data_IF_680511800518
#
_entry.id   IF_680511800518
#
_cell.length_a   1.000
_cell.length_b   1.000
_cell.length_c   1.000
_cell.angle_alpha   90.00
_cell.angle_beta   90.00
_cell.angle_gamma   90.00
#
_symmetry.space_group_name_H-M   'P 1'
#
loop_
_entity.id
_entity.type
_entity.pdbx_description
1 polymer ?
#
# COMPACT_ATOMS: atom_id res chain seq x y z
N UNK A 1 -7.39 1.80 -26.31
CA UNK A 1 -8.40 1.77 -25.62
C UNK A 1 -9.09 0.46 -24.98
N UNK A 2 -9.24 -0.41 -25.74
CA UNK A 2 -9.36 -1.89 -25.37
C UNK A 2 -8.88 -2.68 -24.04
N UNK A 3 -7.79 -2.67 -24.85
CA UNK A 3 -6.79 -3.45 -23.88
C UNK A 3 -6.19 -2.97 -22.36
N UNK A 4 -6.03 -1.43 -22.51
CA UNK A 4 -5.56 -0.79 -21.05
C UNK A 4 -7.07 -1.03 -20.41
N UNK A 5 -8.42 -0.78 -20.74
CA UNK A 5 -9.43 -0.55 -19.80
C UNK A 5 -9.76 -2.60 -19.60
N UNK A 6 -9.12 -3.35 -20.01
CA UNK A 6 -9.37 -5.08 -19.55
C UNK A 6 -8.59 -5.07 -18.74
N UNK A 7 -7.27 -4.98 -18.75
CA UNK A 7 -6.00 -5.02 -18.19
C UNK A 7 -6.34 -4.24 -16.69
N UNK A 8 -7.04 -2.85 -16.67
CA UNK A 8 -7.71 -2.21 -15.45
C UNK A 8 -8.25 -3.19 -14.49
N UNK A 9 -9.73 -3.97 -15.54
CA UNK A 9 -10.32 -4.60 -14.89
C UNK A 9 -9.59 -5.81 -14.11
N UNK A 10 -8.73 -6.75 -14.87
CA UNK A 10 -8.28 -7.72 -14.12
C UNK A 10 -7.68 -7.55 -12.83
N UNK A 11 -7.31 -6.35 -13.06
CA UNK A 11 -5.98 -5.55 -11.56
C UNK A 11 -7.15 -5.55 -10.34
N UNK A 12 -8.51 -5.10 -10.88
CA UNK A 12 -9.42 -4.80 -10.00
C UNK A 12 -10.02 -5.66 -9.37
N UNK A 13 -10.48 -7.09 -9.91
CA UNK A 13 -10.50 -8.07 -9.71
C UNK A 13 -9.74 -8.61 -9.03
N UNK A 14 -7.94 -8.65 -9.03
CA UNK A 14 -7.23 -9.70 -8.76
C UNK A 14 -7.14 -8.50 -7.10
N UNK A 15 -7.21 -7.37 -7.22
CA UNK A 15 -6.96 -7.19 -6.00
C UNK A 15 -8.74 -7.57 -4.71
N UNK A 16 -9.62 -7.47 -5.70
CA UNK A 16 -11.20 -8.00 -4.91
C UNK A 16 -11.09 -9.32 -4.43
N UNK A 17 -9.75 -10.15 -5.29
CA UNK A 17 -9.48 -11.65 -4.72
C UNK A 17 -9.01 -11.68 -3.11
N UNK A 18 -8.09 -10.52 -3.44
CA UNK A 18 -6.78 -10.75 -2.43
C UNK A 18 -7.87 -9.75 -1.15
N UNK A 19 -8.54 -8.86 -1.10
CA UNK A 19 -9.68 -8.35 0.02
C UNK A 19 -10.14 -9.70 0.57
N UNK A 20 -11.03 -10.26 -0.34
CA UNK A 20 -11.75 -11.10 -0.44
C UNK A 20 -11.46 -12.54 0.86
N UNK A 21 -9.88 -13.20 0.38
CA UNK A 21 -9.42 -13.62 1.36
C UNK A 21 -8.69 -13.11 2.64
N UNK A 22 -8.15 -12.13 2.64
CA UNK A 22 -8.16 -11.33 3.87
C UNK A 22 -8.97 -11.09 4.41
N UNK A 23 -10.33 -10.62 4.08
CA UNK A 23 -11.59 -10.90 4.97
C UNK A 23 -12.21 -11.82 5.29
N UNK A 24 -12.25 -13.09 4.91
CA UNK A 24 -12.45 -14.43 5.23
C UNK A 24 -11.79 -15.07 6.01
N UNK A 25 -10.35 -15.14 6.18
CA UNK A 25 -9.30 -15.24 7.33
C UNK A 25 -9.50 -14.73 8.85
N UNK A 26 -8.93 -13.03 8.16
CA UNK A 26 -8.72 -11.95 9.51
C UNK A 26 -10.02 -11.78 9.92
N UNK A 27 -11.09 -11.24 9.00
CA UNK A 27 -12.46 -10.43 9.61
C UNK A 27 -13.35 -11.90 9.81
N UNK A 28 -13.58 -12.71 9.38
CA UNK A 28 -14.54 -13.77 9.52
C UNK A 28 -13.40 -15.01 10.23
N UNK A 29 -12.58 -14.68 10.86
CA UNK A 29 -11.48 -15.94 11.11
C UNK A 29 -11.42 -17.16 10.48
N UNK A 30 -11.68 -17.68 9.55
CA UNK A 30 -12.13 -18.59 8.79
C UNK A 30 -11.05 -19.05 7.49
N UNK A 31 -9.85 -18.92 8.33
CA UNK A 31 -8.66 -18.98 7.60
C UNK A 31 -8.49 -21.31 8.29
N UNK A 32 -7.15 -21.85 6.95
CA UNK A 32 -7.26 -23.21 6.99
C UNK A 32 -6.91 -24.21 8.32
N UNK A 33 -7.50 -24.35 9.20
CA UNK A 33 -7.27 -25.02 10.53
C UNK A 33 -6.04 -26.44 9.91
N UNK A 34 -5.95 -27.03 11.01
CA UNK A 34 -4.73 -28.49 10.43
C UNK A 34 -5.25 -29.27 9.70
N UNK A 35 -6.63 -29.50 9.71
CA UNK A 35 -7.16 -30.28 8.57
C UNK A 35 -7.35 -29.82 7.71
N UNK A 36 -7.13 -28.58 7.35
CA UNK A 36 -7.69 -27.66 6.07
C UNK A 36 -9.27 -26.95 5.99
N UNK A 37 -10.15 -27.13 7.19
CA UNK A 37 -10.97 -26.57 6.99
C UNK A 37 -11.50 -24.72 7.57
N UNK A 38 -12.23 -24.44 7.57
CA UNK A 38 -12.53 -23.09 7.90
C UNK A 38 -12.04 -22.97 9.24
N UNK A 39 -11.55 -22.30 10.18
CA UNK A 39 -11.47 -22.34 11.71
C UNK A 39 -12.48 -22.16 11.89
N UNK A 40 -13.36 -20.51 12.04
CA UNK A 40 -14.24 -20.56 13.02
C UNK A 40 -15.58 -21.36 12.92
N UNK A 41 -16.17 -21.55 11.45
CA UNK A 41 -17.24 -21.90 10.96
C UNK A 41 -16.87 -23.71 11.22
N UNK A 42 -16.06 -24.15 11.52
CA UNK A 42 -15.90 -25.68 11.71
C UNK A 42 -15.30 -25.76 13.39
N UNK A 43 -15.86 -25.04 14.05
CA UNK A 43 -16.13 -24.89 15.52
C UNK A 43 -14.72 -24.69 16.32
N UNK A 44 -13.39 -23.63 15.53
CA UNK A 44 -12.39 -23.25 16.04
C UNK A 44 -12.84 -22.29 17.39
N UNK A 45 -11.86 -22.67 18.57
CA UNK A 45 -12.01 -22.04 20.01
C UNK A 45 -12.23 -20.46 19.64
N UNK A 46 -12.97 -19.71 20.51
CA UNK A 46 -12.50 -18.29 19.86
C UNK A 46 -12.68 -17.61 21.73
N UNK A 47 -11.95 -16.60 21.64
CA UNK A 47 -11.97 -16.03 22.78
C UNK A 47 -11.99 -14.73 22.83
N UNK A 48 -12.67 -13.91 24.23
CA UNK A 48 -12.84 -12.74 24.18
C UNK A 48 -12.00 -11.41 24.13
N UNK A 49 -11.53 -11.03 23.50
CA UNK A 49 -10.12 -9.46 23.51
C UNK A 49 -10.86 -8.33 24.35
N UNK A 50 -9.96 -8.21 25.29
CA UNK A 50 -10.97 -6.92 26.02
C UNK A 50 -10.20 -5.30 25.40
N UNK A 51 -9.32 -5.33 24.85
CA UNK A 51 -8.87 -4.76 23.46
C UNK A 51 -9.37 -4.09 22.63
N UNK A 52 -9.33 -5.13 21.48
CA UNK A 52 -10.44 -5.05 20.59
C UNK A 52 -11.87 -4.93 20.37
N UNK A 53 -12.46 -5.68 22.05
CA UNK A 53 -13.84 -5.88 22.40
C UNK A 53 -14.69 -6.50 21.00
N UNK A 54 -13.93 -7.61 20.89
CA UNK A 54 -14.45 -8.59 19.83
C UNK A 54 -13.66 -9.54 20.33
N UNK A 55 -14.34 -11.23 20.10
CA UNK A 55 -14.18 -12.65 20.24
C UNK A 55 -12.77 -12.16 18.69
N UNK A 56 -11.34 -13.06 19.18
CA UNK A 56 -10.44 -13.40 18.12
C UNK A 56 -10.23 -15.16 18.35
N UNK A 57 -9.61 -15.58 17.27
CA UNK A 57 -9.21 -17.42 17.36
C UNK A 57 -8.35 -17.52 18.85
N UNK A 58 -8.11 -18.20 19.48
CA UNK A 58 -7.49 -18.92 20.66
C UNK A 58 -5.86 -18.78 20.10
N UNK A 59 -5.21 -18.61 20.99
CA UNK A 59 -3.78 -18.41 20.54
C UNK A 59 -2.99 -17.37 19.85
N UNK A 60 -4.40 -16.05 19.55
CA UNK A 60 -4.13 -14.95 18.75
C UNK A 60 -3.79 -13.81 19.96
N UNK A 61 -3.08 -13.29 19.42
CA UNK A 61 -2.47 -11.79 20.13
C UNK A 61 -3.10 -10.53 19.85
N UNK A 62 -3.15 -9.52 20.63
CA UNK A 62 -3.32 -7.97 19.99
C UNK A 62 -2.43 -7.33 20.54
N UNK A 63 -1.74 -6.36 19.37
CA UNK A 63 -0.79 -5.74 19.89
C UNK A 63 -0.67 -3.81 18.82
N UNK A 64 -0.18 -3.33 19.06
CA UNK A 64 0.45 -2.12 18.47
C UNK A 64 1.09 -1.93 17.19
N UNK A 65 0.58 -1.26 16.12
CA UNK A 65 1.83 -1.17 14.91
C UNK A 65 2.55 -0.81 15.50
N UNK A 66 3.28 -0.08 16.19
CA UNK A 66 4.86 0.40 16.34
C UNK A 66 5.68 -0.84 16.84
N UNK A 67 4.67 -2.22 17.43
CA UNK A 67 5.44 -2.88 18.04
C UNK A 67 6.09 -4.00 16.93
N UNK A 68 5.61 -4.46 15.96
CA UNK A 68 5.24 -4.85 14.80
C UNK A 68 6.10 -4.14 13.96
N UNK A 69 6.28 -3.04 13.71
CA UNK A 69 6.43 -2.10 12.42
C UNK A 69 7.14 -0.85 12.82
N UNK A 70 8.29 -0.79 12.09
CA UNK A 70 9.24 0.57 12.32
C UNK A 70 8.08 1.07 10.96
N UNK A 71 8.00 2.75 11.67
CA UNK A 71 7.68 3.92 10.99
C UNK A 71 7.97 4.97 11.00
N UNK A 72 7.77 5.70 9.97
CA UNK A 72 8.82 6.72 9.18
C UNK A 72 7.66 7.84 8.70
N UNK A 73 7.32 9.19 9.16
CA UNK A 73 6.73 10.38 8.70
C UNK A 73 8.09 10.53 7.36
N UNK A 74 7.42 11.10 6.25
CA UNK A 74 8.03 11.47 5.52
C UNK A 74 9.01 13.23 5.29
N UNK A 75 9.28 13.50 4.70
CA UNK A 75 9.55 14.71 4.31
C UNK A 75 9.94 15.63 3.01
N UNK A 76 9.91 16.99 3.37
CA UNK A 76 10.30 17.98 2.18
C UNK A 76 11.12 18.73 1.84
N UNK A 77 12.14 18.57 1.23
CA UNK A 77 13.40 19.32 1.08
C UNK A 77 12.75 20.41 0.84
N UNK A 78 13.35 21.72 1.41
CA UNK A 78 13.44 23.62 0.67
C UNK A 78 13.21 23.80 -0.36
N UNK A 79 12.01 23.70 -0.79
CA UNK A 79 11.38 23.90 -2.50
C UNK A 79 11.76 24.87 -3.24
N UNK A 80 12.43 26.48 -2.21
CA UNK A 80 13.16 26.91 -2.87
C UNK A 80 14.28 26.97 -3.69
N UNK A 81 15.15 25.66 -3.22
CA UNK A 81 16.06 25.20 -3.31
C UNK A 81 16.33 24.41 -4.50
N UNK A 82 16.15 24.82 -5.98
CA UNK A 82 16.06 24.04 -7.22
C UNK A 82 17.26 22.58 -7.16
N UNK A 83 18.39 22.86 -6.71
CA UNK A 83 19.09 21.79 -6.91
C UNK A 83 19.09 21.07 -5.90
N UNK A 84 17.86 20.64 -4.93
CA UNK A 84 17.17 19.48 -3.96
C UNK A 84 16.12 18.64 -5.06
N UNK A 85 15.85 18.84 -6.17
CA UNK A 85 15.02 18.21 -7.36
C UNK A 85 15.50 18.03 -8.61
N UNK A 86 16.09 19.51 -9.11
CA UNK A 86 17.04 19.20 -10.12
C UNK A 86 17.55 17.95 -10.58
N UNK A 87 17.39 17.21 -11.56
CA UNK A 87 18.12 15.97 -12.17
C UNK A 87 18.30 14.88 -10.77
N UNK A 88 16.91 14.99 -10.22
CA UNK A 88 16.94 14.31 -9.24
C UNK A 88 16.62 12.57 -9.89
N UNK A 89 17.16 12.26 -8.87
CA UNK A 89 17.19 10.07 -9.07
C UNK A 89 16.70 9.32 -8.03
N UNK A 90 16.22 10.00 -6.98
CA UNK A 90 15.31 9.09 -5.53
C UNK A 90 14.06 9.37 -5.86
N UNK A 91 13.40 8.50 -5.96
CA UNK A 91 11.71 8.68 -5.76
C UNK A 91 11.17 9.04 -4.66
N UNK A 92 10.91 9.74 -5.17
CA UNK A 92 9.81 11.04 -3.80
C UNK A 92 8.69 11.03 -3.95
N UNK A 93 7.53 10.42 -3.04
CA UNK A 93 6.28 10.37 -3.26
C UNK A 93 5.43 11.45 -2.06
N UNK A 94 4.47 11.97 -3.05
CA UNK A 94 3.96 12.61 -2.79
C UNK A 94 1.98 12.34 -2.17
N UNK A 95 1.74 12.27 -0.93
CA UNK A 95 0.20 12.07 -0.74
C UNK A 95 -0.51 11.91 -1.74
N UNK A 96 -0.68 12.86 -2.76
CA UNK A 96 -1.65 12.75 -4.11
C UNK A 96 -1.37 11.34 -4.84
N UNK A 97 -0.07 10.86 -4.68
CA UNK A 97 -0.09 9.48 -5.71
C UNK A 97 -0.81 8.25 -4.42
N UNK A 98 -1.12 7.99 -3.62
CA UNK A 98 -1.57 7.79 -2.95
C UNK A 98 -3.41 7.25 -3.01
N UNK A 99 -3.28 7.78 -4.11
CA UNK A 99 -4.75 7.55 -4.76
C UNK A 99 -4.69 6.12 -6.06
N UNK A 100 -3.76 5.59 -5.86
CA UNK A 100 -3.15 4.38 -6.66
C UNK A 100 -2.91 3.06 -5.31
N UNK A 101 -3.89 2.19 -5.32
CA UNK A 101 -4.01 0.87 -4.08
C UNK A 101 -2.14 0.46 -4.41
N UNK A 102 -1.70 0.65 -5.30
CA UNK A 102 -0.05 -0.06 -5.27
C UNK A 102 0.88 1.35 -6.56
N UNK A 103 1.54 1.53 -5.78
CA UNK A 103 2.81 2.61 -6.67
C UNK A 103 3.80 1.96 -7.17
N UNK A 104 3.71 1.71 -8.56
CA UNK A 104 4.97 0.89 -8.97
C UNK A 104 6.02 2.25 -10.01
N UNK A 105 5.57 2.97 -10.10
CA UNK A 105 6.74 4.46 -10.37
C UNK A 105 6.27 5.46 -9.61
N UNK A 106 7.14 6.37 -9.31
CA UNK A 106 6.93 8.22 -9.03
C UNK A 106 6.78 8.88 -9.79
N UNK A 107 5.94 9.77 -9.33
CA UNK A 107 5.81 11.16 -9.89
C UNK A 107 7.06 12.04 -10.36
N UNK A 108 7.34 12.39 -8.80
CA UNK A 108 8.79 13.20 -8.40
C UNK A 108 9.78 12.53 -7.87
N UNK A 109 10.89 13.30 -8.30
CA UNK A 109 12.61 13.06 -7.60
C UNK A 109 12.88 14.16 -7.06
N UNK A 110 13.94 13.48 -6.04
CA UNK A 110 14.64 14.59 -5.43
C UNK A 110 16.17 13.93 -6.07
N UNK A 111 17.37 15.01 -5.36
CA UNK A 111 19.00 14.46 -5.54
C UNK A 111 18.83 14.20 -4.08
N UNK A 112 20.14 13.50 -3.90
CA UNK A 112 21.01 13.02 -2.70
C UNK A 112 20.73 13.96 -1.60
N UNK A 113 21.62 14.77 -1.92
CA UNK A 113 21.42 16.55 -1.27
C UNK A 113 20.05 16.74 -0.72
N UNK A 114 18.78 16.94 -1.61
CA UNK A 114 18.06 17.09 -1.26
C UNK A 114 17.31 16.23 -0.06
N UNK A 115 17.51 14.87 -0.45
CA UNK A 115 17.15 14.04 1.34
C UNK A 115 18.04 14.48 2.05
N UNK A 116 19.72 14.33 2.12
CA UNK A 116 20.27 14.44 3.20
C UNK A 116 20.00 15.96 3.42
N UNK A 117 19.21 17.00 3.36
CA UNK A 117 19.13 18.56 3.60
C UNK A 117 17.59 17.78 4.06
N UNK A 118 16.65 17.72 4.28
CA UNK A 118 15.58 17.10 4.39
C UNK A 118 15.21 16.11 5.69
N UNK A 119 14.17 16.07 6.08
CA UNK A 119 13.57 14.87 7.00
C UNK A 119 13.32 13.40 6.29
N UNK A 120 13.23 13.71 5.11
CA UNK A 120 12.44 12.46 3.89
C UNK A 120 13.77 11.49 4.42
N UNK A 121 13.21 9.87 4.82
CA UNK A 121 13.83 8.75 4.87
C UNK A 121 13.12 7.75 3.63
N UNK A 122 14.57 7.15 3.53
CA UNK A 122 14.17 5.91 2.16
C UNK A 122 13.71 4.88 3.01
N UNK A 123 12.39 4.28 2.44
CA UNK A 123 11.35 3.48 2.43
C UNK A 123 12.14 2.05 1.68
N UNK A 124 12.35 0.98 2.08
CA UNK A 124 12.96 -0.07 0.79
C UNK A 124 11.65 -0.60 -0.33
N UNK A 125 11.43 -1.21 -0.89
CA UNK A 125 10.18 -1.97 -1.45
C UNK A 125 9.38 -2.31 -0.75
N UNK A 126 8.26 -2.56 -0.85
CA UNK A 126 7.11 -3.50 0.20
C UNK A 126 6.87 -2.67 1.44
N UNK A 127 7.40 -1.32 1.36
CA UNK A 127 6.57 -0.28 2.20
C UNK A 127 5.17 0.12 2.11
N UNK A 128 4.54 -0.16 3.68
CA UNK A 128 3.00 0.29 3.14
C UNK A 128 2.80 1.67 3.60
N UNK A 129 2.19 2.67 2.61
CA UNK A 129 2.54 4.03 3.02
C UNK A 129 0.74 4.06 3.13
N UNK A 130 0.79 5.46 4.48
CA UNK A 130 -0.23 5.94 5.24
C UNK A 130 -0.79 6.81 4.47
N UNK A 131 -1.65 7.39 3.76
CA UNK A 131 -1.62 9.36 3.31
C UNK A 131 -2.24 10.13 5.04
N UNK A 132 -1.41 10.80 5.59
CA UNK A 132 -2.18 10.89 7.12
C UNK A 132 -3.17 12.73 6.71
N UNK A 133 -2.92 13.26 5.64
CA UNK A 133 -3.22 14.89 5.86
C UNK A 133 -3.18 14.72 3.85
N UNK A 134 -4.76 16.15 3.89
CA UNK A 134 -5.18 16.16 2.61
C UNK A 134 -5.71 15.75 2.10
N UNK A 135 -6.39 15.76 0.44
CA UNK A 135 -7.22 14.96 -0.18
C UNK A 135 -7.72 13.70 -0.40
N UNK A 136 -6.15 13.10 0.42
CA UNK A 136 -6.06 11.20 0.28
C UNK A 136 -6.03 11.09 1.65
N UNK A 137 -6.29 11.51 2.99
CA UNK A 137 -6.04 10.81 3.78
C UNK A 137 -7.03 9.80 4.67
N UNK A 138 -6.02 8.82 5.22
CA UNK A 138 -6.56 7.41 5.22
C UNK A 138 -6.79 6.51 4.06
N UNK A 139 -5.87 7.16 3.30
CA UNK A 139 -5.39 5.90 1.80
C UNK A 139 -4.08 5.68 2.20
N UNK A 140 -4.11 4.03 1.57
CA UNK A 140 -2.44 3.23 2.09
C UNK A 140 -2.66 2.81 0.56
N UNK A 141 -1.34 2.54 0.59
CA UNK A 141 -0.43 2.09 -0.67
C UNK A 141 0.20 1.32 -0.12
N UNK A 142 0.45 0.24 -0.90
CA UNK A 142 1.96 -0.93 -1.35
C UNK A 142 2.90 -0.02 -2.10
N UNK A 143 3.86 0.50 -1.91
CA UNK A 143 5.08 0.90 -2.26
C UNK A 143 6.33 -0.61 -3.24
N UNK A 144 6.36 -0.55 -4.32
CA UNK A 144 6.75 -1.56 -4.90
C UNK A 144 8.68 -1.44 -5.23
N UNK A 145 9.09 -0.28 -5.05
CA UNK A 145 10.25 0.37 -5.34
C UNK A 145 10.67 0.92 -3.95
N UNK A 146 11.88 0.76 -4.26
CA UNK A 146 12.75 1.92 -2.80
C UNK A 146 12.34 3.26 -3.59
N UNK A 147 11.54 4.20 -2.29
CA UNK A 147 11.77 5.94 -2.02
C UNK A 147 11.56 6.54 -0.63
N UNK A 148 11.60 7.77 -1.09
CA UNK A 148 11.17 8.06 0.11
C UNK A 148 10.11 9.07 -0.03
N UNK A 149 9.47 10.13 1.36
CA UNK A 149 7.68 10.92 0.56
C UNK A 149 8.03 12.15 1.29
N UNK A 150 7.00 12.85 0.86
CA UNK A 150 6.79 13.91 1.82
C UNK A 150 6.36 13.78 3.13
N UNK A 151 6.31 15.09 3.85
CA UNK A 151 5.41 14.79 5.65
C UNK A 151 3.86 14.10 5.24
N UNK A 152 3.13 14.35 4.59
CA UNK A 152 1.84 13.91 4.31
C UNK A 152 2.02 12.47 4.53
N UNK A 153 2.96 11.44 4.34
CA UNK A 153 2.93 10.04 4.00
C UNK A 153 3.43 9.48 5.29
N UNK A 154 3.14 8.39 5.70
CA UNK A 154 3.37 8.01 7.24
C UNK A 154 4.33 5.83 6.26
N UNK A 155 5.27 6.19 6.12
CA UNK A 155 5.42 4.63 5.74
C UNK A 155 5.57 4.05 7.01
N UNK A 156 5.08 2.60 7.10
CA UNK A 156 4.71 1.44 7.75
C UNK A 156 5.84 0.69 7.09
N UNK A 157 6.64 -0.13 7.54
CA UNK A 157 7.81 -1.34 7.49
C UNK A 157 7.52 -2.64 8.13
N UNK A 158 6.75 -3.69 8.50
CA UNK A 158 6.32 -4.79 8.97
C UNK A 158 8.22 -4.95 9.19
N UNK A 159 8.31 -5.45 10.75
CA UNK A 159 9.78 -6.25 10.96
C UNK A 159 9.85 -7.40 10.40
N UNK A 160 8.78 -8.44 10.42
CA UNK A 160 8.77 -10.07 9.63
C UNK A 160 7.80 -8.93 8.01
N UNK A 161 8.58 -9.80 7.36
CA UNK A 161 8.62 -9.44 5.70
C UNK A 161 6.96 -10.41 5.26
N UNK A 162 6.86 -11.61 5.66
CA UNK A 162 5.58 -11.87 5.14
C UNK A 162 4.39 -11.03 6.23
N UNK A 163 4.34 -10.19 6.94
CA UNK A 163 3.55 -9.91 7.47
C UNK A 163 2.90 -8.59 6.32
N UNK A 164 3.92 -8.29 5.61
CA UNK A 164 3.51 -6.76 4.79
C UNK A 164 1.84 -6.95 4.06
N UNK A 165 1.96 -7.77 3.68
CA UNK A 165 0.25 -7.52 2.74
C UNK A 165 -0.80 -7.95 3.68
N UNK A 166 -0.45 -8.71 4.81
CA UNK A 166 -1.28 -8.95 6.06
C UNK A 166 -1.60 -7.06 6.84
N UNK A 167 -0.72 -6.68 6.68
CA UNK A 167 -0.17 -4.94 7.50
C UNK A 167 -1.06 -4.17 6.25
N UNK A 168 -0.48 -4.41 5.08
CA UNK A 168 -0.92 -3.10 4.31
C UNK A 168 -2.84 -3.64 4.19
N UNK A 169 -3.46 -4.97 3.56
CA UNK A 169 -4.91 -4.92 3.58
C UNK A 169 -5.29 -4.59 4.89
N UNK A 170 -5.07 -5.09 6.32
CA UNK A 170 -5.18 -4.26 7.70
C UNK A 170 -5.39 -3.07 7.33
N UNK A 171 -4.51 -2.41 7.50
CA UNK A 171 -4.58 -0.55 6.90
C UNK A 171 -5.64 -0.35 6.18
N UNK A 172 -5.50 -0.48 4.90
CA UNK A 172 -6.54 -0.82 3.63
C UNK A 172 -8.09 -0.68 4.70
N UNK A 173 -7.97 -1.75 5.41
CA UNK A 173 -9.37 -1.98 6.05
C UNK A 173 -9.90 -1.04 6.81
N UNK A 174 -9.20 0.01 7.57
CA UNK A 174 -9.51 0.74 8.66
C UNK A 174 -9.83 2.26 7.62
N UNK A 175 -9.91 2.35 6.14
CA UNK A 175 -10.58 3.74 5.85
C UNK A 175 -11.15 4.59 6.42
N UNK A 176 -12.30 3.80 6.91
CA UNK A 176 -13.21 4.35 7.22
C UNK A 176 -13.35 5.05 8.56
N UNK A 177 -12.82 4.09 9.37
CA UNK A 177 -11.91 4.79 10.91
C UNK A 177 -10.63 5.63 11.28
N UNK A 178 -9.87 5.56 10.09
CA UNK A 178 -8.68 6.90 9.61
C UNK A 178 -10.13 8.17 9.04
N UNK A 179 -11.12 8.07 8.72
CA UNK A 179 -11.70 9.46 8.41
C UNK A 179 -12.52 10.13 9.59
N UNK A 180 -13.13 9.00 10.23
CA UNK A 180 -13.62 9.05 11.26
C UNK A 180 -12.76 10.18 12.29
N UNK A 181 -11.43 9.52 12.76
CA UNK A 181 -10.39 10.19 13.13
C UNK A 181 -10.35 11.34 12.74
N UNK A 182 -9.62 11.60 11.47
CA UNK A 182 -9.39 12.93 11.05
C UNK A 182 -10.29 14.12 10.99
N UNK A 183 -11.92 13.63 11.06
CA UNK A 183 -12.88 14.56 11.08
C UNK A 183 -12.58 15.17 12.71
N UNK A 184 -12.52 14.41 13.42
CA UNK A 184 -12.31 14.63 14.89
C UNK A 184 -11.17 15.58 15.73
N UNK A 185 -10.12 15.53 14.98
CA UNK A 185 -8.97 16.40 14.88
C UNK A 185 -9.44 18.18 14.68
N UNK A 186 -8.56 18.79 15.11
CA UNK A 186 -8.63 20.40 14.57
C UNK A 186 -8.11 20.34 13.32
N UNK A 187 -7.58 19.95 12.61
CA UNK A 187 -7.11 19.91 11.20
C UNK A 187 -7.12 18.86 9.93
N UNK A 188 -8.55 17.83 10.17
CA UNK A 188 -8.78 16.93 9.48
C UNK A 188 -7.72 15.83 9.16
N UNK A 189 -6.75 15.81 9.91
CA UNK A 189 -5.40 14.95 10.07
C UNK A 189 -4.78 13.74 10.66
N UNK A 190 -4.38 12.91 10.40
CA UNK A 190 -4.11 11.87 11.23
C UNK A 190 -2.61 11.66 11.37
N UNK A 191 -2.01 11.07 12.98
CA UNK A 191 -0.80 11.58 13.00
C UNK A 191 0.09 10.11 12.48
N UNK A 192 1.04 10.31 12.67
CA UNK A 192 1.76 9.14 12.59
C UNK A 192 2.10 8.00 14.02
N UNK A 193 1.57 8.74 15.25
CA UNK A 193 1.31 8.49 16.74
C UNK A 193 -0.32 7.87 16.65
N UNK A 194 -1.49 8.31 15.84
CA UNK A 194 -2.05 7.45 15.97
C UNK A 194 -1.99 6.02 14.80
N UNK A 195 -1.53 6.59 13.73
CA UNK A 195 -0.92 5.04 12.88
C UNK A 195 -0.12 3.99 14.26
N UNK A 196 0.68 4.53 14.29
CA UNK A 196 1.74 3.60 15.89
C UNK A 196 0.53 2.60 16.74
N UNK A 197 -0.22 4.02 17.09
CA UNK A 197 -1.03 2.87 18.31
C UNK A 197 -2.62 1.86 17.90
N UNK A 198 -2.22 2.36 16.40
CA UNK A 198 -3.42 1.27 15.51
C UNK A 198 -3.56 0.14 16.56
N UNK A 199 -4.13 -1.07 16.53
CA UNK A 199 -4.24 -2.15 17.38
C UNK A 199 -4.58 -3.39 16.76
N UNK A 200 -4.21 -4.38 16.31
CA UNK A 200 -4.38 -5.26 15.69
C UNK A 200 -4.33 -6.60 16.29
N UNK A 201 -4.92 -7.48 15.43
CA UNK A 201 -5.02 -8.92 16.13
C UNK A 201 -3.30 -9.54 15.48
N UNK A 202 -2.65 -9.90 15.72
CA UNK A 202 -1.44 -10.97 15.66
C UNK A 202 -1.94 -12.55 15.23
N UNK A 203 -1.89 -12.74 14.01
CA UNK A 203 -2.39 -14.01 14.07
C UNK A 203 -1.10 -15.20 14.05
N UNK A 204 -0.98 -16.10 14.30
CA UNK A 204 -0.03 -17.64 14.73
C UNK A 204 1.01 -17.18 13.01
N UNK A 205 2.01 -17.39 13.53
CA UNK A 205 3.21 -17.22 12.02
C UNK A 205 2.69 -18.15 10.84
N UNK A 206 2.50 -19.29 11.36
CA UNK A 206 1.73 -20.16 9.97
C UNK A 206 1.01 -19.68 9.39
N UNK A 207 -0.14 -19.31 9.74
CA UNK A 207 -1.31 -18.89 9.37
C UNK A 207 -1.13 -17.70 8.60
N UNK A 208 0.29 -16.73 9.10
CA UNK A 208 0.71 -15.84 8.06
C UNK A 208 1.55 -16.07 6.92
N UNK A 209 1.92 -16.92 7.27
CA UNK A 209 2.80 -17.67 6.02
C UNK A 209 1.98 -18.22 5.07
N UNK A 210 0.93 -18.93 5.35
CA UNK A 210 0.37 -19.77 4.31
C UNK A 210 -0.79 -18.48 3.55
N UNK A 211 -1.17 -17.17 4.43
CA UNK A 211 -1.57 -16.37 3.50
C UNK A 211 -0.70 -15.41 2.61
N UNK A 212 0.35 -15.22 3.57
CA UNK A 212 1.30 -14.63 1.80
C UNK A 212 2.05 -15.71 0.97
N UNK A 213 2.09 -16.82 1.46
CA UNK A 213 2.19 -17.36 0.17
C UNK A 213 1.09 -17.24 -0.77
N UNK A 214 -0.20 -17.49 -0.56
CA UNK A 214 -1.29 -17.32 -1.51
C UNK A 214 -1.41 -15.63 -1.93
N UNK A 215 -1.15 -14.86 -1.52
CA UNK A 215 -1.45 -13.31 -1.99
C UNK A 215 -0.32 -13.05 -2.58
N UNK A 216 0.92 -13.30 -2.09
CA UNK A 216 2.58 -12.69 -3.01
C UNK A 216 2.32 -12.95 -4.71
N UNK A 217 1.69 -14.18 -5.33
CA UNK A 217 1.83 -14.30 -6.62
C UNK A 217 0.40 -13.46 -7.02
N UNK A 218 -0.68 -13.32 -6.34
CA UNK A 218 -1.58 -11.83 -6.84
C UNK A 218 -0.88 -11.09 -7.14
N UNK A 219 -0.60 -10.65 -6.27
CA UNK A 219 0.14 -8.89 -5.99
C UNK A 219 1.22 -9.11 -7.02
N UNK A 220 2.37 -9.94 -7.70
CA UNK A 220 2.89 -10.18 -8.53
C UNK A 220 2.31 -9.75 -9.60
N UNK A 221 1.26 -10.74 -10.17
CA UNK A 221 1.03 -10.23 -11.18
C UNK A 221 -0.01 -8.74 -11.18
N UNK A 222 -0.91 -8.38 -10.23
CA UNK A 222 -1.10 -6.82 -10.40
C UNK A 222 -0.20 -6.25 -10.28
N UNK A 223 1.58 -6.20 -9.79
CA UNK A 223 2.49 -5.13 -9.96
C UNK A 223 2.51 -5.37 -11.73
N UNK A 224 2.93 -6.20 -12.23
CA UNK A 224 3.45 -6.52 -13.19
C UNK A 224 2.79 -5.93 -14.39
N UNK A 225 1.29 -6.03 -13.91
CA UNK A 225 0.62 -5.28 -15.24
C UNK A 225 0.22 -3.66 -14.80
N UNK A 226 0.50 -3.80 -14.05
CA UNK A 226 0.35 -2.21 -13.43
C UNK A 226 1.70 -1.72 -14.63
N UNK A 227 3.12 -1.79 -14.29
CA UNK A 227 4.15 -1.65 -15.17
C UNK A 227 3.39 -1.43 -16.71
N UNK A 228 3.39 -2.68 -16.98
CA UNK A 228 3.23 -2.75 -18.21
C UNK A 228 1.53 -1.43 -18.67
N UNK A 229 0.94 -1.63 -18.13
CA UNK A 229 -0.32 0.00 -18.24
C UNK A 229 1.05 1.09 -18.27
N UNK A 230 1.60 0.98 -17.06
CA UNK A 230 2.42 2.81 -17.04
C UNK A 230 3.28 2.68 -18.65
N UNK A 231 3.96 1.76 -19.05
CA UNK A 231 4.78 2.07 -19.93
C UNK A 231 3.77 2.27 -21.42
N UNK A 232 2.64 1.28 -21.86
CA UNK A 232 2.10 1.68 -22.64
C UNK A 232 1.13 3.00 -22.75
N UNK A 233 0.83 3.26 -21.68
CA UNK A 233 0.99 5.09 -21.83
C UNK A 233 1.86 5.95 -21.45
N UNK A 234 2.41 5.38 -21.54
CA UNK A 234 3.54 6.33 -22.00
C UNK A 234 4.16 6.55 -23.60
N UNK A 235 4.36 5.20 -23.91
CA UNK A 235 4.42 5.14 -25.14
C UNK A 235 3.38 5.84 -26.14
N UNK A 236 2.07 5.40 -25.91
CA UNK A 236 1.21 6.53 -26.55
C UNK A 236 1.14 7.72 -25.86
N UNK A 237 1.43 8.33 -25.04
CA UNK A 237 1.19 9.82 -24.86
C UNK A 237 2.70 10.57 -25.62
N UNK A 238 3.76 9.46 -25.85
CA UNK A 238 5.52 10.17 -26.64
C UNK A 238 4.34 9.60 -28.26
N UNK A 239 3.88 8.92 -28.64
CA UNK A 239 3.83 8.49 -30.08
C UNK A 239 2.49 9.30 -30.79
N UNK A 240 1.40 9.82 -29.59
CA UNK A 240 0.22 10.62 -30.02
C UNK A 240 0.36 11.53 -30.91
N UNK A 241 1.10 12.59 -30.44
CA UNK A 241 1.58 13.45 -30.92
C UNK A 241 2.42 13.78 -32.26
N UNK A 242 3.09 12.83 -32.56
CA UNK A 242 4.23 12.40 -33.80
C UNK A 242 3.18 11.78 -34.41
N UNK A 243 1.90 10.75 -35.21
CA UNK A 243 1.20 10.66 -35.49
C UNK A 243 0.06 11.79 -35.84
N UNK A 244 -0.20 12.42 -34.98
CA UNK A 244 -0.96 13.61 -35.25
C UNK A 244 -0.24 14.63 -36.10
N UNK A 245 1.18 14.92 -35.89
CA UNK A 245 1.72 16.29 -36.33
C UNK A 245 2.31 15.20 -38.30
N UNK A 246 2.48 14.13 -38.64
CA UNK A 246 2.40 13.40 -39.59
C UNK A 246 3.90 12.87 -39.47
N UNK A 247 4.75 13.19 -38.26
CA UNK A 247 5.99 12.77 -37.78
C UNK A 247 6.21 11.29 -37.88
N UNK A 248 5.11 10.35 -37.82
CA UNK A 248 4.95 9.02 -37.48
C UNK A 248 4.40 8.60 -38.59
N UNK A 249 4.13 7.37 -39.61
CA UNK A 249 3.02 6.75 -39.58
C UNK A 249 3.19 5.43 -39.31
N UNK A 250 1.76 4.70 -39.79
CA UNK A 250 1.50 3.33 -38.94
C UNK A 250 1.51 2.57 -40.40
N UNK A 251 2.53 1.64 -40.07
CA UNK A 251 2.79 0.42 -41.63
C UNK A 251 1.63 -0.34 -40.96
N UNK A 252 1.05 -1.22 -41.97
CA UNK A 252 0.07 -1.94 -41.98
C UNK A 252 1.14 -3.09 -42.17
N UNK A 253 1.32 -3.61 -40.95
CA UNK A 253 1.56 -5.17 -41.15
C UNK A 253 0.64 -6.36 -41.11
N UNK A 254 1.16 -6.56 -42.86
CA UNK A 254 -0.11 -7.56 -43.34
C UNK A 254 0.45 -9.21 -43.10
#
# INVERSE_FOLDING_TARGET
>A
MKNSENRERINHNLEAMAKQLYDYWFMQFDFPDENGKPYKSSGGKMVWNKKLKREIPEGWEVDIIQNIATTYSGGTPKSANKEYYKNGTIAWINSGELNSSIITQALNYITERGLNNSSAKLYPANTVLVAMYGATTGKVSLLTFEACSNQAVCGVIPNMKEMQHYVYLYLSSLYSHFINLSIGSARDNISQEIIKNMLLPIPSTDVILMFENKVKHVYKVIIEKKKQINTLTKLRDELLPLLMNGQASLQNCD
#
